data_IF_152115868234
#
_entry.id   IF_152115868234
#
_cell.length_a   1.000
_cell.length_b   1.000
_cell.length_c   1.000
_cell.angle_alpha   90.00
_cell.angle_beta   90.00
_cell.angle_gamma   90.00
#
_symmetry.space_group_name_H-M   'P 1'
#
loop_
_entity.id
_entity.type
_entity.pdbx_description
1 polymer ?
#
# COMPACT_ATOMS: atom_id res chain seq x y z
N UNK A 1 11.86 -24.17 -15.17
CA UNK A 1 10.57 -23.59 -14.61
C UNK A 1 10.44 -23.75 -13.37
N UNK A 2 11.43 -24.09 -12.04
CA UNK A 2 10.95 -23.66 -11.14
C UNK A 2 11.07 -22.26 -10.32
N UNK A 3 12.07 -21.55 -11.14
CA UNK A 3 12.47 -19.97 -10.83
C UNK A 3 11.29 -18.98 -11.22
N UNK A 4 10.22 -19.70 -12.02
CA UNK A 4 9.35 -18.32 -12.84
C UNK A 4 7.85 -18.68 -12.09
N UNK A 5 7.68 -19.92 -10.96
CA UNK A 5 6.87 -19.87 -10.05
C UNK A 5 7.00 -19.26 -8.66
N UNK A 6 8.24 -19.22 -8.46
CA UNK A 6 8.68 -18.30 -7.65
C UNK A 6 8.67 -17.00 -7.56
N UNK A 7 8.70 -16.51 -8.60
CA UNK A 7 8.80 -15.20 -9.04
C UNK A 7 6.86 -14.19 -9.22
N UNK A 8 6.47 -15.43 -9.54
CA UNK A 8 5.19 -15.14 -10.16
C UNK A 8 4.30 -15.30 -8.47
N UNK A 9 4.87 -16.16 -7.55
CA UNK A 9 4.45 -16.35 -6.27
C UNK A 9 5.00 -14.74 -5.33
N UNK A 10 5.70 -14.46 -5.76
CA UNK A 10 6.30 -12.90 -5.13
C UNK A 10 5.66 -11.93 -5.74
N UNK A 11 5.13 -11.91 -6.80
CA UNK A 11 4.27 -11.11 -7.46
C UNK A 11 3.31 -10.94 -7.19
N UNK A 12 2.76 -11.85 -7.04
CA UNK A 12 1.02 -12.53 -6.44
C UNK A 12 0.77 -11.96 -4.98
N UNK A 13 1.88 -12.09 -4.24
CA UNK A 13 1.75 -11.66 -2.41
C UNK A 13 2.04 -9.93 -2.52
N UNK A 14 2.89 -10.11 -2.59
CA UNK A 14 3.01 -8.54 -2.93
C UNK A 14 2.64 -7.21 -3.66
N UNK A 15 2.14 -7.78 -5.27
CA UNK A 15 1.36 -6.90 -6.21
C UNK A 15 -0.01 -6.50 -6.26
N UNK A 16 -0.11 -8.45 -5.72
CA UNK A 16 -1.97 -8.11 -5.18
C UNK A 16 -2.63 -7.10 -4.57
N UNK A 17 -2.25 -7.31 -3.18
CA UNK A 17 -2.31 -6.24 -2.31
C UNK A 17 -2.44 -4.67 -2.89
N UNK A 18 -1.17 -4.23 -3.23
CA UNK A 18 -0.87 -2.93 -3.67
C UNK A 18 -1.87 -2.66 -4.53
N UNK A 19 -2.12 -3.04 -5.35
CA UNK A 19 -3.65 -3.34 -6.82
C UNK A 19 -4.34 -3.13 -6.07
N UNK A 20 -5.13 -3.93 -5.42
CA UNK A 20 -6.05 -4.05 -4.54
C UNK A 20 -5.96 -2.78 -3.58
N UNK A 21 -5.42 -2.19 -2.74
CA UNK A 21 -5.08 -1.04 -2.20
C UNK A 21 -5.25 0.43 -3.06
N UNK A 22 -4.64 0.55 -4.42
CA UNK A 22 -4.28 1.26 -5.27
C UNK A 22 -5.95 1.55 -6.03
N UNK A 23 -6.57 0.34 -6.32
CA UNK A 23 -8.17 0.36 -6.52
C UNK A 23 -9.09 0.94 -5.60
N UNK A 24 -8.79 0.58 -4.28
CA UNK A 24 -9.42 1.17 -3.34
C UNK A 24 -9.52 2.71 -3.21
N UNK A 25 -7.92 3.38 -3.18
CA UNK A 25 -7.58 4.75 -2.95
C UNK A 25 -7.59 5.82 -3.80
N UNK A 26 -7.30 4.94 -5.25
CA UNK A 26 -7.69 5.84 -6.49
C UNK A 26 -9.18 6.67 -6.67
N UNK A 27 -9.93 5.67 -6.47
CA UNK A 27 -11.61 6.92 -6.69
C UNK A 27 -12.03 7.32 -5.26
N UNK A 28 -11.73 6.97 -4.39
CA UNK A 28 -11.62 7.40 -3.01
C UNK A 28 -11.01 9.11 -3.23
N UNK A 29 -10.00 8.96 -3.26
CA UNK A 29 -9.38 10.40 -3.64
C UNK A 29 -9.84 11.03 -5.04
N UNK A 30 -10.05 10.65 -6.04
CA UNK A 30 -10.98 11.41 -7.30
C UNK A 30 -12.32 11.51 -6.24
N UNK A 31 -13.08 10.78 -6.04
CA UNK A 31 -14.42 11.66 -5.46
C UNK A 31 -14.19 13.01 -3.94
N UNK A 32 -12.82 12.52 -3.06
CA UNK A 32 -12.40 13.63 -1.95
C UNK A 32 -12.15 14.67 -3.33
N UNK A 33 -11.43 15.05 -4.52
CA UNK A 33 -11.00 15.86 -5.08
C UNK A 33 -12.00 16.44 -6.06
N UNK A 34 -13.23 16.11 -5.78
CA UNK A 34 -14.32 16.42 -6.52
C UNK A 34 -15.50 17.26 -4.95
N UNK A 35 -15.01 16.87 -3.25
CA UNK A 35 -15.67 17.68 -2.55
C UNK A 35 -15.23 19.05 -2.22
N UNK A 36 -16.06 19.85 -1.96
CA UNK A 36 -15.49 20.75 -1.44
C UNK A 36 -15.84 20.30 0.54
N UNK A 37 -14.50 19.67 0.90
CA UNK A 37 -14.25 19.59 2.62
C UNK A 37 -13.62 20.77 3.10
N UNK A 38 -14.44 20.85 4.30
CA UNK A 38 -13.20 22.05 5.06
C UNK A 38 -11.79 21.38 5.33
N UNK A 39 -10.53 22.02 5.48
CA UNK A 39 -9.35 21.65 5.28
C UNK A 39 -8.74 20.77 6.24
N UNK A 40 -9.05 20.63 6.97
CA UNK A 40 -8.72 18.93 8.15
C UNK A 40 -9.65 17.70 7.77
N UNK A 41 -10.70 17.61 7.69
CA UNK A 41 -10.96 16.01 7.10
C UNK A 41 -10.08 15.58 5.57
N UNK A 42 -9.74 16.74 4.51
CA UNK A 42 -8.94 16.39 3.68
C UNK A 42 -7.42 16.07 4.04
N UNK A 43 -7.21 16.65 4.70
CA UNK A 43 -5.70 16.47 5.05
C UNK A 43 -5.59 15.15 6.03
N UNK A 44 -6.74 15.05 7.05
CA UNK A 44 -6.69 13.74 7.51
C UNK A 44 -6.69 12.41 7.08
N UNK A 45 -7.76 12.38 5.54
CA UNK A 45 -8.13 11.81 4.74
C UNK A 45 -6.46 11.33 3.51
N UNK A 46 -6.09 12.44 3.48
CA UNK A 46 -4.67 12.50 2.69
C UNK A 46 -3.57 11.95 3.46
N UNK A 47 -3.68 12.42 4.67
CA UNK A 47 -2.34 11.78 5.74
C UNK A 47 -2.71 9.87 5.99
N UNK A 48 -4.03 9.45 5.69
CA UNK A 48 -4.20 8.16 6.44
C UNK A 48 -3.84 7.07 4.70
N UNK A 49 -4.23 7.82 3.96
CA UNK A 49 -3.93 7.29 2.25
C UNK A 49 -2.47 7.16 2.63
N UNK A 50 -1.80 8.09 2.65
CA UNK A 50 -0.12 7.85 2.30
C UNK A 50 0.46 7.10 3.74
N UNK A 51 0.26 7.26 4.93
CA UNK A 51 0.75 6.90 6.10
C UNK A 51 0.35 5.40 6.28
N UNK A 52 -0.74 5.19 5.98
CA UNK A 52 -0.55 3.37 5.71
C UNK A 52 0.23 2.49 5.12
N UNK A 53 0.31 3.10 4.03
CA UNK A 53 1.16 1.97 3.17
C UNK A 53 2.89 2.42 3.16
N UNK A 54 3.01 3.49 4.03
CA UNK A 54 4.48 3.85 4.33
C UNK A 54 4.97 2.97 5.47
N UNK A 55 3.94 2.82 6.66
CA UNK A 55 3.52 1.89 7.55
C UNK A 55 3.69 0.81 7.75
N UNK A 56 2.94 0.01 6.63
CA UNK A 56 3.37 -1.47 5.77
C UNK A 56 4.30 -1.75 5.25
N UNK A 57 5.01 -0.70 4.67
CA UNK A 57 6.73 -0.82 3.76
C UNK A 57 7.45 -0.75 5.07
N UNK A 58 7.24 -0.45 6.02
CA UNK A 58 8.70 -0.08 6.94
C UNK A 58 8.13 -1.29 8.22
N UNK A 59 6.98 -1.81 8.52
CA UNK A 59 6.93 -2.75 9.07
C UNK A 59 7.27 -4.07 8.31
N UNK A 60 7.30 -4.22 7.02
CA UNK A 60 7.80 -5.25 6.23
C UNK A 60 9.60 -5.14 5.98
N UNK A 61 9.73 -3.86 6.20
CA UNK A 61 11.47 -4.09 5.93
C UNK A 61 12.14 -4.39 7.58
N UNK A 62 11.31 -3.76 8.65
CA UNK A 62 11.43 -3.89 9.77
C UNK A 62 11.44 -5.55 11.03
N UNK A 63 10.08 -6.17 10.07
CA UNK A 63 9.64 -7.39 10.56
C UNK A 63 10.07 -8.48 9.53
N UNK A 64 10.14 -8.19 8.49
CA UNK A 64 10.62 -9.19 7.37
C UNK A 64 11.89 -10.74 8.10
N UNK A 65 11.89 -11.74 7.52
CA UNK A 65 12.43 -12.39 7.87
C UNK A 65 13.92 -12.61 7.17
N UNK A 66 14.12 -11.50 6.62
CA UNK A 66 15.78 -11.66 6.21
C UNK A 66 16.56 -10.66 7.07
N UNK A 67 16.15 -10.05 7.80
CA UNK A 67 16.96 -9.58 9.08
C UNK A 67 17.55 -10.09 10.28
N UNK A 68 16.99 -11.39 10.41
CA UNK A 68 17.55 -12.13 11.80
C UNK A 68 18.39 -13.43 10.93
N UNK A 69 18.91 -13.76 9.69
CA UNK A 69 19.23 -14.39 9.37
C UNK A 69 21.04 -13.91 9.46
N UNK A 70 21.31 -12.86 9.95
CA UNK A 70 22.65 -12.53 10.15
C UNK A 70 23.15 -12.59 11.40
#
# INVERSE_FOLDING_TARGET
MHMATWFGVFVAVYGIPVVIYLAFAIPALLALRSRALDDTPTAIWALTIVAIPVMGAAAFAFLGPGIRAR
#
